data_IF_068282039903
#
_entry.id   IF_068282039903
#
_cell.length_a   1.000
_cell.length_b   1.000
_cell.length_c   1.000
_cell.angle_alpha   90.00
_cell.angle_beta   90.00
_cell.angle_gamma   90.00
#
_symmetry.space_group_name_H-M   'P 1'
#
loop_
_entity.id
_entity.type
_entity.pdbx_description
1 polymer ?
#
# COMPACT_ATOMS: atom_id res chain seq x y z
N UNK A 1 -8.97 -5.93 17.49
CA UNK A 1 -8.71 -4.91 17.66
C UNK A 1 -7.71 -3.66 17.60
N UNK A 2 -6.27 -4.13 18.39
CA UNK A 2 -4.80 -3.04 17.72
C UNK A 2 -5.17 -3.00 16.09
N UNK A 3 -5.10 -3.97 15.84
CA UNK A 3 -4.84 -4.16 14.14
C UNK A 3 -5.88 -3.43 13.49
N UNK A 4 -7.30 -3.80 13.88
CA UNK A 4 -8.23 -3.56 12.80
C UNK A 4 -8.33 -1.67 13.43
N UNK A 5 -8.01 -0.85 14.72
CA UNK A 5 -7.63 0.28 14.74
C UNK A 5 -6.87 0.65 13.77
N UNK A 6 -5.51 0.52 13.67
CA UNK A 6 -4.34 0.61 12.56
C UNK A 6 -4.55 0.75 11.65
N UNK A 7 -5.81 -0.49 10.95
CA UNK A 7 -6.50 -0.64 9.59
C UNK A 7 -7.02 0.23 9.24
N UNK A 8 -7.75 1.40 9.80
CA UNK A 8 -8.64 2.09 9.72
C UNK A 8 -9.94 1.69 9.54
N UNK A 9 -10.35 0.37 9.94
CA UNK A 9 -11.22 -0.01 9.87
C UNK A 9 -12.98 0.39 10.57
N UNK A 10 -12.52 1.56 11.62
CA UNK A 10 -13.26 2.24 12.02
C UNK A 10 -13.59 3.48 11.34
N UNK A 11 -12.83 3.56 10.64
CA UNK A 11 -12.92 5.34 9.81
C UNK A 11 -13.42 4.68 8.31
N UNK A 12 -13.60 3.08 8.46
CA UNK A 12 -13.78 2.91 7.28
C UNK A 12 -13.33 3.11 5.49
N UNK A 13 -12.06 3.24 6.25
CA UNK A 13 -11.01 4.14 5.13
C UNK A 13 -9.52 3.60 5.77
N UNK A 14 -8.41 3.55 4.71
CA UNK A 14 -7.47 2.92 4.53
C UNK A 14 -6.59 3.84 5.51
N UNK A 15 -6.00 3.25 6.57
CA UNK A 15 -5.48 4.19 7.54
C UNK A 15 -4.20 4.75 6.98
N UNK A 16 -3.17 3.86 6.64
CA UNK A 16 -1.61 3.87 6.13
C UNK A 16 -2.44 5.24 4.61
N UNK A 17 -2.62 4.77 4.07
CA UNK A 17 -2.61 5.98 2.48
C UNK A 17 -3.00 7.27 3.23
N UNK A 18 -3.99 7.47 3.98
CA UNK A 18 -3.78 8.68 4.52
C UNK A 18 -3.01 9.42 5.24
N UNK A 19 -2.41 8.51 6.57
CA UNK A 19 -1.11 9.47 7.03
C UNK A 19 0.39 9.46 6.23
N UNK A 20 0.42 8.78 4.97
CA UNK A 20 1.45 8.78 3.98
C UNK A 20 1.62 10.16 3.83
N UNK A 21 0.59 11.41 3.74
CA UNK A 21 0.78 12.36 2.86
C UNK A 21 1.37 13.12 3.78
N UNK A 22 1.62 13.31 5.02
CA UNK A 22 2.09 14.20 5.89
C UNK A 22 3.57 13.65 6.41
N UNK A 23 4.18 12.88 6.39
CA UNK A 23 5.78 13.01 6.08
C UNK A 23 6.26 12.98 4.80
N UNK A 24 5.81 13.13 3.76
CA UNK A 24 5.86 12.80 2.22
C UNK A 24 5.89 14.69 2.37
N UNK A 25 4.90 14.97 2.25
CA UNK A 25 4.63 16.71 2.52
C UNK A 25 5.66 17.70 3.12
N UNK A 26 6.18 16.53 4.75
CA UNK A 26 6.80 17.79 5.48
C UNK A 26 8.66 17.50 4.97
N UNK A 27 8.75 16.25 4.15
CA UNK A 27 10.03 16.29 3.99
C UNK A 27 10.33 17.20 2.59
N UNK A 28 9.87 16.60 1.81
CA UNK A 28 9.46 17.68 0.51
C UNK A 28 9.37 19.29 1.16
N UNK A 29 8.92 19.87 1.69
CA UNK A 29 8.89 21.22 2.08
C UNK A 29 10.62 21.47 3.01
N UNK A 30 11.12 20.86 4.21
CA UNK A 30 12.17 20.71 4.52
C UNK A 30 13.33 20.98 3.29
N UNK A 31 13.55 20.33 2.08
CA UNK A 31 14.50 20.50 1.39
C UNK A 31 13.83 21.37 0.43
N UNK A 32 12.71 22.49 -0.05
CA UNK A 32 12.05 23.24 -0.16
C UNK A 32 12.71 24.38 0.49
N UNK A 33 12.48 24.60 1.90
CA UNK A 33 13.22 25.86 3.07
C UNK A 33 14.67 25.47 2.91
N UNK A 34 15.37 24.34 2.85
CA UNK A 34 16.81 24.70 2.06
C UNK A 34 17.30 24.96 1.46
N UNK A 35 16.38 24.88 0.23
CA UNK A 35 16.71 25.37 -0.96
C UNK A 35 16.70 26.77 -1.44
N UNK A 36 15.86 27.69 -0.85
CA UNK A 36 15.35 29.12 -0.49
C UNK A 36 16.08 29.36 0.82
N UNK A 37 16.93 28.78 1.50
CA UNK A 37 18.04 29.42 2.35
C UNK A 37 19.32 29.66 1.50
N UNK A 38 19.54 28.79 0.73
CA UNK A 38 20.72 29.13 -0.33
C UNK A 38 20.31 29.86 -1.30
N UNK A 39 19.52 30.01 -1.77
CA UNK A 39 19.03 31.31 -2.78
C UNK A 39 18.84 32.72 -2.22
N UNK A 40 18.26 32.49 -1.27
CA UNK A 40 18.41 33.41 -0.14
C UNK A 40 19.65 34.33 0.00
N UNK A 41 20.73 33.40 0.65
CA UNK A 41 22.43 33.96 0.82
C UNK A 41 23.00 34.17 -0.24
N UNK A 42 22.69 33.52 -1.13
CA UNK A 42 23.46 33.61 -2.68
C UNK A 42 22.68 35.25 -3.40
N UNK A 43 21.34 35.28 -2.80
CA UNK A 43 20.86 36.61 -3.49
C UNK A 43 21.60 37.75 -2.40
N UNK A 44 21.50 37.53 -1.55
CA UNK A 44 22.23 38.73 -0.64
C UNK A 44 23.74 38.59 -0.46
N UNK A 45 24.56 37.70 -0.80
CA UNK A 45 25.57 37.81 -1.43
C UNK A 45 25.77 38.78 -2.60
N UNK A 46 25.37 38.44 -3.50
CA UNK A 46 25.52 39.23 -4.76
C UNK A 46 24.91 40.85 -4.92
N UNK A 47 24.13 40.84 -4.15
CA UNK A 47 23.59 42.32 -3.74
C UNK A 47 25.00 43.14 -2.67
N UNK A 48 25.79 42.33 -1.77
CA UNK A 48 26.01 43.02 -1.75
C UNK A 48 27.43 43.03 -1.97
N UNK A 49 28.14 42.34 -3.18
CA UNK A 49 29.11 42.64 -3.96
C UNK A 49 29.02 43.62 -4.97
N UNK A 50 27.68 43.99 -5.39
CA UNK A 50 27.47 44.88 -6.51
C UNK A 50 27.40 46.41 -5.07
N UNK A 51 26.98 46.63 -4.00
CA UNK A 51 26.96 47.60 -3.11
C UNK A 51 28.66 47.53 -2.77
N UNK A 52 29.82 46.66 -2.94
CA UNK A 52 31.42 46.59 -2.21
C UNK A 52 31.70 47.74 -3.86
N UNK A 53 31.57 47.22 -4.92
CA UNK A 53 31.94 47.64 -5.84
C UNK A 53 31.03 48.90 -6.22
N UNK A 54 30.38 49.69 -5.61
CA UNK A 54 30.09 51.29 -5.95
C UNK A 54 30.55 51.67 -4.93
N UNK A 55 31.00 51.42 -4.08
CA UNK A 55 31.19 52.11 -2.65
C UNK A 55 32.55 52.18 -2.39
N UNK A 56 33.42 51.62 -3.06
CA UNK A 56 35.14 51.46 -2.93
C UNK A 56 35.27 51.38 -1.59
N UNK A 57 34.43 50.67 -0.76
CA UNK A 57 34.48 50.37 0.99
C UNK A 57 34.51 49.06 1.35
N UNK A 58 35.17 48.66 2.26
CA UNK A 58 35.35 47.04 2.85
C UNK A 58 34.76 47.29 3.78
N UNK A 59 32.88 47.77 3.72
CA UNK A 59 32.06 47.26 5.04
C UNK A 59 31.46 45.86 4.92
N UNK A 60 31.17 44.79 5.67
CA UNK A 60 29.96 43.58 5.85
C UNK A 60 29.26 44.32 5.79
N UNK A 61 28.55 43.54 4.38
CA UNK A 61 26.59 44.36 3.94
C UNK A 61 25.83 43.92 5.46
N UNK A 62 24.87 44.60 5.95
CA UNK A 62 23.55 44.52 7.02
C UNK A 62 23.10 43.55 6.48
N UNK A 63 22.94 42.92 5.73
CA UNK A 63 22.32 42.11 4.98
C UNK A 63 23.05 40.73 5.67
N UNK A 64 24.01 40.49 5.59
CA UNK A 64 25.02 39.10 6.10
C UNK A 64 24.59 39.34 7.59
N UNK A 65 24.47 40.30 8.28
CA UNK A 65 23.96 40.28 9.84
C UNK A 65 22.99 40.29 10.30
N UNK A 66 21.84 39.96 9.04
CA UNK A 66 20.22 39.80 9.37
C UNK A 66 20.30 38.16 9.52
N UNK A 67 21.43 37.16 9.24
CA UNK A 67 20.97 35.75 9.63
C UNK A 67 22.39 35.56 10.95
N UNK A 68 22.67 36.57 11.75
CA UNK A 68 23.41 36.17 13.21
C UNK A 68 22.61 35.26 13.92
N UNK A 69 21.41 35.54 14.08
CA UNK A 69 20.37 35.11 14.70
C UNK A 69 19.95 33.28 14.16
N UNK A 70 20.40 32.94 13.61
CA UNK A 70 20.07 31.93 12.52
C UNK A 70 19.50 32.29 11.39
N UNK A 71 19.30 31.33 10.16
CA UNK A 71 18.14 31.57 9.43
C UNK A 71 16.79 30.62 9.83
N UNK A 72 15.69 31.89 9.51
CA UNK A 72 14.48 30.60 9.88
C UNK A 72 14.06 29.68 9.04
N UNK A 73 14.51 30.06 7.70
CA UNK A 73 14.36 28.64 6.68
C UNK A 73 15.20 27.24 7.27
N UNK A 74 16.75 27.58 7.31
CA UNK A 74 17.00 26.64 8.07
C UNK A 74 16.41 25.78 9.42
N UNK A 75 16.25 26.99 10.28
CA UNK A 75 15.19 25.81 11.13
C UNK A 75 13.89 25.86 11.09
N UNK A 76 13.22 26.33 10.02
CA UNK A 76 12.08 25.39 9.43
C UNK A 76 12.15 24.40 8.41
N UNK A 77 13.48 24.40 8.36
CA UNK A 77 13.87 22.52 7.82
C UNK A 77 14.03 21.59 8.70
N UNK A 78 14.90 22.07 9.44
CA UNK A 78 15.01 21.08 10.89
C UNK A 78 13.36 20.88 11.43
N UNK A 79 12.75 21.81 11.92
CA UNK A 79 11.90 21.02 12.44
C UNK A 79 10.56 20.91 11.27
N UNK A 80 10.45 20.93 10.05
CA UNK A 80 9.41 20.11 9.28
C UNK A 80 10.04 18.71 9.35
N UNK A 81 11.23 18.49 8.85
CA UNK A 81 12.38 17.24 9.25
C UNK A 81 11.77 16.27 10.30
N UNK A 82 11.85 16.88 11.55
CA UNK A 82 11.93 16.35 12.68
C UNK A 82 10.37 15.70 12.77
N UNK A 83 9.53 16.80 12.56
CA UNK A 83 7.87 16.49 12.48
C UNK A 83 7.19 15.44 11.48
N UNK A 84 8.33 15.19 10.18
CA UNK A 84 8.32 14.26 9.17
C UNK A 84 8.27 13.13 9.59
N UNK A 85 9.49 12.68 10.60
CA UNK A 85 9.91 11.16 11.27
C UNK A 85 8.82 11.21 12.01
N UNK A 86 8.13 12.12 12.64
CA UNK A 86 7.36 11.18 14.08
C UNK A 86 5.85 10.84 13.21
N UNK A 87 5.62 11.70 12.17
CA UNK A 87 4.37 11.53 11.31
C UNK A 87 4.62 10.14 10.34
N UNK A 88 5.85 9.70 10.21
CA UNK A 88 6.40 8.20 9.42
C UNK A 88 6.29 6.93 10.38
N UNK A 89 6.66 7.61 11.57
CA UNK A 89 6.65 6.40 12.52
C UNK A 89 5.12 5.97 12.92
N UNK A 90 4.16 6.78 12.90
CA UNK A 90 3.30 6.53 13.28
C UNK A 90 2.04 6.14 11.69
N UNK A 91 2.33 6.25 10.46
CA UNK A 91 2.43 5.76 9.12
C UNK A 91 2.90 4.22 9.15
N UNK A 92 4.21 3.96 9.68
CA UNK A 92 4.97 2.94 9.41
C UNK A 92 4.10 1.67 10.30
N UNK A 93 3.57 1.96 11.49
CA UNK A 93 2.78 1.20 12.23
C UNK A 93 1.42 0.88 11.47
N UNK A 94 0.45 1.31 10.91
CA UNK A 94 0.09 1.57 10.22
C UNK A 94 -0.22 0.78 8.59
N UNK A 95 1.11 0.96 8.07
CA UNK A 95 1.73 -0.08 6.99
C UNK A 95 2.18 -1.37 7.25
N UNK A 96 2.53 -1.62 8.69
CA UNK A 96 3.08 -2.97 8.90
C UNK A 96 1.91 -3.56 9.26
N UNK A 97 0.33 -3.29 9.40
CA UNK A 97 -0.57 -3.75 9.65
C UNK A 97 -1.04 -4.46 8.67
N UNK A 98 -0.72 -3.53 7.74
CA UNK A 98 -1.14 -4.04 6.33
C UNK A 98 -0.38 -4.64 5.61
N UNK A 99 1.21 -5.00 5.75
CA UNK A 99 1.79 -5.49 5.55
C UNK A 99 1.69 -6.81 5.65
N UNK A 100 1.36 -7.43 7.08
CA UNK A 100 1.03 -8.65 7.87
C UNK A 100 0.18 -9.30 7.27
N UNK A 101 -1.33 -8.31 6.64
CA UNK A 101 -2.55 -9.57 6.07
C UNK A 101 -2.19 -9.90 4.77
N UNK A 102 -1.11 -9.14 4.18
CA UNK A 102 -0.71 -9.95 2.35
C UNK A 102 -0.30 -11.35 2.92
N UNK A 103 -0.97 -12.01 1.98
CA UNK A 103 -0.54 -13.45 2.24
C UNK A 103 1.26 -13.93 1.85
N UNK A 104 1.73 -14.61 2.01
CA UNK A 104 2.93 -15.43 1.95
C UNK A 104 2.80 -15.78 0.92
N UNK A 105 2.25 -16.05 -0.44
CA UNK A 105 2.44 -16.36 -1.64
C UNK A 105 1.98 -15.78 -2.38
N UNK A 106 1.49 -14.28 -2.19
CA UNK A 106 0.69 -13.32 -2.80
C UNK A 106 1.72 -12.88 -3.73
N UNK A 107 1.91 -12.19 -4.77
CA UNK A 107 3.14 -11.87 -5.55
C UNK A 107 3.28 -10.08 -4.96
N UNK A 108 2.18 -9.42 -4.90
CA UNK A 108 2.80 -8.10 -3.99
C UNK A 108 3.27 -8.15 -2.47
N UNK A 109 3.56 -9.26 -1.73
CA UNK A 109 4.23 -9.57 -0.49
C UNK A 109 5.25 -9.08 -0.73
N UNK A 110 6.36 -9.80 -2.10
CA UNK A 110 7.52 -9.25 -2.07
C UNK A 110 7.45 -7.56 -2.31
N UNK A 111 6.97 -7.42 -3.29
CA UNK A 111 6.50 -5.26 -3.70
C UNK A 111 6.88 -4.75 -2.30
N UNK A 112 5.72 -5.30 -1.16
CA UNK A 112 4.93 -4.60 -0.32
C UNK A 112 6.48 -4.68 1.11
N UNK A 113 7.30 -5.40 0.90
CA UNK A 113 8.78 -5.71 1.59
C UNK A 113 9.56 -4.53 1.13
N UNK A 114 10.13 -4.70 -0.23
CA UNK A 114 11.14 -3.91 -0.56
C UNK A 114 10.42 -2.29 -0.37
N UNK A 115 8.93 -2.00 -0.54
CA UNK A 115 8.61 -0.63 -0.07
C UNK A 115 8.83 -0.59 1.54
N UNK A 116 8.24 -1.16 2.55
CA UNK A 116 8.48 -1.40 4.11
C UNK A 116 9.99 -1.46 4.20
N UNK A 117 11.34 -1.79 3.13
CA UNK A 117 12.26 -1.47 3.81
C UNK A 117 13.22 0.20 3.13
N UNK A 118 12.76 0.33 2.03
CA UNK A 118 12.88 1.76 1.66
C UNK A 118 12.67 2.76 2.83
N UNK A 119 11.39 2.39 3.18
CA UNK A 119 11.11 3.69 4.02
C UNK A 119 11.43 3.51 5.12
N UNK A 120 11.64 2.50 5.22
CA UNK A 120 12.75 1.83 7.04
C UNK A 120 14.19 2.88 7.14
N UNK A 121 15.01 2.20 5.99
CA UNK A 121 16.08 3.17 5.28
C UNK A 121 16.18 4.32 5.17
N UNK A 122 14.86 5.21 4.66
CA UNK A 122 14.80 6.88 4.45
C UNK A 122 14.65 7.32 6.04
N UNK A 123 13.85 6.38 6.96
CA UNK A 123 13.70 7.22 8.09
C UNK A 123 15.11 7.34 8.70
N UNK A 124 15.89 5.98 8.86
CA UNK A 124 16.94 6.52 9.21
C UNK A 124 18.01 7.25 8.44
N UNK A 125 17.81 7.76 7.62
CA UNK A 125 18.07 8.38 6.45
C UNK A 125 18.22 9.84 6.98
N UNK A 126 17.13 10.00 7.19
CA UNK A 126 16.12 11.35 7.98
C UNK A 126 16.47 11.71 9.36
N UNK A 127 16.60 10.92 10.29
CA UNK A 127 16.61 10.79 11.41
C UNK A 127 18.68 11.15 11.42
N UNK A 128 19.63 10.42 10.75
CA UNK A 128 21.21 11.26 10.30
C UNK A 128 20.94 12.25 10.19
N UNK A 129 20.41 13.11 9.08
CA UNK A 129 20.41 14.07 8.61
C UNK A 129 20.33 14.98 9.40
N UNK A 130 18.86 14.72 10.25
CA UNK A 130 18.53 15.70 11.32
C UNK A 130 19.80 16.03 12.07
N UNK A 131 20.42 14.67 13.36
CA UNK A 131 21.72 15.24 13.78
C UNK A 131 22.83 15.39 13.42
N UNK A 132 23.10 15.49 11.93
CA UNK A 132 24.24 16.16 11.44
C UNK A 132 23.57 17.98 11.27
N UNK A 133 22.33 18.03 11.54
CA UNK A 133 21.65 19.82 11.17
C UNK A 133 21.58 20.51 12.44
N UNK A 134 21.50 19.50 13.42
CA UNK A 134 21.41 19.81 15.15
C UNK A 134 22.43 21.23 15.64
N UNK A 135 24.06 20.98 15.21
CA UNK A 135 24.74 21.52 15.61
C UNK A 135 24.87 22.78 14.71
N UNK A 136 24.38 23.06 13.52
CA UNK A 136 24.28 24.37 12.63
C UNK A 136 23.08 24.84 12.44
N UNK A 137 21.78 24.90 13.35
CA UNK A 137 20.42 25.66 13.60
C UNK A 137 21.00 26.91 13.19
N UNK A 138 22.14 27.79 13.55
CA UNK A 138 22.07 28.73 14.13
C UNK A 138 22.80 29.45 12.14
N UNK A 139 23.22 28.68 11.77
CA UNK A 139 23.81 28.88 10.52
C UNK A 139 23.11 29.60 9.19
N UNK A 140 23.48 30.10 8.34
CA UNK A 140 22.50 31.07 7.36
C UNK A 140 21.83 30.41 6.82
N UNK A 141 22.67 28.86 6.16
CA UNK A 141 22.51 28.03 5.47
C UNK A 141 22.78 26.56 5.83
N UNK A 142 21.71 25.91 5.26
CA UNK A 142 22.26 24.26 5.54
C UNK A 142 23.44 23.77 5.13
N UNK A 143 24.04 22.76 5.69
CA UNK A 143 25.76 22.50 5.24
C UNK A 143 25.16 21.23 4.14
N UNK A 144 26.17 21.25 3.37
CA UNK A 144 25.93 20.88 2.01
C UNK A 144 25.72 19.40 1.96
N UNK A 145 26.18 18.60 3.16
CA UNK A 145 26.14 17.13 3.07
C UNK A 145 24.65 16.82 4.12
N UNK A 146 23.99 17.49 4.97
CA UNK A 146 22.70 17.74 5.02
C UNK A 146 22.25 17.84 4.14
N UNK A 147 22.32 18.88 3.10
CA UNK A 147 21.21 19.45 2.04
C UNK A 147 21.26 17.75 0.89
N UNK A 148 22.11 17.14 0.49
CA UNK A 148 22.02 16.39 -0.11
C UNK A 148 21.60 14.84 0.28
N UNK A 149 22.12 14.98 1.66
CA UNK A 149 20.79 13.62 2.20
C UNK A 149 19.74 13.78 2.13
N UNK A 150 18.94 15.32 2.22
CA UNK A 150 18.01 15.52 1.55
C UNK A 150 17.15 15.30 0.38
N UNK A 151 18.08 15.40 -0.49
CA UNK A 151 17.97 15.31 -2.09
C UNK A 151 17.89 13.36 -1.96
N UNK A 152 18.52 12.93 -1.80
CA UNK A 152 18.47 11.47 -1.76
C UNK A 152 17.28 10.69 -1.11
N UNK A 153 16.57 11.68 0.21
CA UNK A 153 15.57 11.22 1.16
C UNK A 153 14.47 11.67 -0.22
N UNK A 154 14.53 12.46 -0.22
CA UNK A 154 13.38 12.68 -1.08
C UNK A 154 13.23 12.08 -2.58
N UNK A 155 14.39 11.13 -3.33
CA UNK A 155 14.46 10.24 -4.14
C UNK A 155 13.69 8.98 -3.61
N UNK A 156 13.95 8.63 -2.49
CA UNK A 156 13.98 7.07 -1.60
C UNK A 156 12.57 7.38 -1.54
N UNK A 157 11.75 8.65 -1.14
CA UNK A 157 10.38 8.78 -1.44
C UNK A 157 9.72 8.60 -2.73
N UNK A 158 10.45 9.07 -3.79
CA UNK A 158 9.96 9.02 -5.02
C UNK A 158 9.27 7.76 -5.71
N UNK A 159 10.94 6.68 -5.19
CA UNK A 159 10.74 5.36 -5.40
C UNK A 159 9.99 4.71 -4.84
N UNK A 160 9.69 4.80 -3.50
CA UNK A 160 8.68 4.07 -2.68
C UNK A 160 6.93 4.33 -2.72
N UNK A 161 6.94 5.85 -3.12
CA UNK A 161 6.05 5.93 -3.65
C UNK A 161 5.39 5.23 -5.04
N UNK A 162 6.22 4.81 -5.70
CA UNK A 162 5.61 4.55 -7.00
C UNK A 162 5.50 2.74 -6.81
N UNK A 163 6.46 2.39 -5.64
CA UNK A 163 6.30 1.25 -5.45
C UNK A 163 4.99 0.45 -4.46
N UNK A 164 4.57 1.90 -4.03
CA UNK A 164 3.15 1.75 -3.02
C UNK A 164 2.01 2.08 -3.98
N UNK A 165 2.23 3.07 -4.83
CA UNK A 165 1.07 2.94 -5.69
C UNK A 165 0.90 1.46 -6.49
N UNK A 166 1.91 0.99 -6.86
CA UNK A 166 1.83 -0.35 -7.68
C UNK A 166 1.22 -1.03 -6.84
N UNK A 167 1.81 -1.57 -5.62
CA UNK A 167 0.76 -2.50 -4.67
C UNK A 167 -0.76 -2.14 -4.78
N UNK A 168 -0.91 -0.69 -4.44
CA UNK A 168 -2.93 -0.55 -4.20
C UNK A 168 -3.26 -0.84 -6.36
N UNK A 169 -2.69 -0.14 -7.31
CA UNK A 169 -3.31 -0.14 -8.30
C UNK A 169 -3.08 -1.32 -9.42
N UNK A 170 -1.66 -2.01 -8.88
CA UNK A 170 -1.73 -3.12 -10.15
C UNK A 170 -1.96 -4.72 -9.31
N UNK A 171 -1.55 -4.34 -7.77
CA UNK A 171 -1.85 -5.76 -7.40
C UNK A 171 -3.19 -5.58 -6.12
N UNK A 172 -3.88 -4.37 -6.29
CA UNK A 172 -4.91 -4.51 -5.69
C UNK A 172 -5.45 -4.40 -4.17
N UNK A 173 -3.87 -3.80 -3.41
CA UNK A 173 -4.27 -4.38 -1.89
C UNK A 173 -4.94 -3.26 -1.87
N UNK A 174 -5.61 -3.51 -0.67
CA UNK A 174 -6.58 -2.42 0.19
C UNK A 174 -7.33 -1.91 -0.75
N UNK A 175 -7.61 -2.09 -1.81
CA UNK A 175 -8.69 -1.45 -2.66
C UNK A 175 -9.88 -2.57 -2.83
N UNK A 176 -11.22 -1.72 -2.33
CA UNK A 176 -12.29 -1.97 -1.92
C UNK A 176 -11.83 -2.94 -0.45
N UNK A 177 -11.44 -3.12 0.20
CA UNK A 177 -11.27 -3.08 1.63
C UNK A 177 -12.58 -3.04 2.79
N UNK A 178 -13.03 -1.91 2.42
CA UNK A 178 -13.98 -1.10 3.63
C UNK A 178 -15.25 -1.21 2.77
N UNK A 179 -15.64 -1.33 1.63
CA UNK A 179 -16.82 -1.63 0.43
C UNK A 179 -17.13 -2.90 0.93
N UNK A 180 -16.79 -3.77 1.26
CA UNK A 180 -17.24 -5.18 1.59
C UNK A 180 -18.64 -4.95 3.02
N UNK A 181 -19.52 -5.94 2.52
CA UNK A 181 -21.07 -5.64 3.03
C UNK A 181 -20.35 -6.78 4.17
N UNK A 182 -20.41 -6.32 5.62
CA UNK A 182 -20.32 -6.83 6.74
C UNK A 182 -20.93 -8.20 7.12
N UNK A 183 -22.00 -8.75 6.27
CA UNK A 183 -23.26 -9.69 6.37
C UNK A 183 -22.52 -10.95 5.68
N UNK A 184 -21.71 -10.89 4.75
CA UNK A 184 -20.71 -12.40 3.89
C UNK A 184 -20.18 -12.82 4.84
N UNK A 185 -20.56 -14.34 5.70
CA UNK A 185 -19.28 -14.78 6.21
C UNK A 185 -18.74 -15.33 5.30
N UNK A 186 -16.91 -15.20 5.70
CA UNK A 186 -16.15 -15.53 5.66
C UNK A 186 -15.53 -16.97 6.11
N UNK A 187 -16.41 -17.79 5.50
CA UNK A 187 -15.92 -19.13 6.05
C UNK A 187 -15.18 -19.67 5.01
N UNK A 188 -14.07 -19.93 5.35
CA UNK A 188 -12.91 -21.15 4.68
C UNK A 188 -12.94 -21.88 4.81
N UNK A 189 -12.87 -23.21 4.38
CA UNK A 189 -12.72 -24.72 5.06
C UNK A 189 -11.52 -24.69 3.78
N UNK A 190 -10.77 -25.20 5.19
CA UNK A 190 -9.87 -26.22 4.42
C UNK A 190 -9.73 -27.43 4.52
N UNK A 191 -9.35 -28.04 3.36
CA UNK A 191 -9.49 -29.77 2.84
C UNK A 191 -7.68 -29.56 2.74
N UNK A 192 -7.61 -31.15 3.06
CA UNK A 192 -6.10 -31.65 2.48
C UNK A 192 -6.17 -32.61 1.29
N UNK A 193 -5.43 -32.67 -0.26
CA UNK A 193 -5.96 -33.83 -0.51
C UNK A 193 -5.26 -35.24 -0.57
N UNK A 194 -4.98 -35.16 1.16
CA UNK A 194 -4.35 -36.59 1.91
C UNK A 194 -5.91 -36.79 2.35
N UNK A 195 -6.97 -35.95 2.69
CA UNK A 195 -7.74 -36.26 3.21
C UNK A 195 -9.06 -37.10 2.41
N UNK A 196 -8.92 -36.83 0.97
CA UNK A 196 -9.73 -37.42 -0.43
C UNK A 196 -9.33 -38.62 -0.84
N UNK A 197 -10.09 -39.04 -1.91
CA UNK A 197 -9.46 -40.81 -2.56
C UNK A 197 -8.55 -40.05 -3.56
N UNK A 198 -7.20 -40.76 -3.49
CA UNK A 198 -6.22 -40.15 -4.50
C UNK A 198 -6.46 -41.12 -5.92
N UNK A 199 -7.02 -41.57 -5.85
CA UNK A 199 -7.21 -42.90 -7.15
C UNK A 199 -8.37 -42.25 -8.12
N UNK A 200 -9.26 -41.43 -7.22
CA UNK A 200 -10.21 -40.85 -7.90
C UNK A 200 -9.90 -39.50 -8.38
N UNK A 201 -9.03 -38.99 -7.30
CA UNK A 201 -8.53 -37.32 -7.41
C UNK A 201 -9.90 -36.53 -6.87
N UNK A 202 -10.85 -36.97 -5.82
CA UNK A 202 -11.71 -36.02 -5.07
C UNK A 202 -11.47 -35.85 -4.20
N UNK A 203 -12.07 -35.20 -3.16
CA UNK A 203 -12.30 -34.73 -1.71
C UNK A 203 -13.59 -33.83 -1.23
N UNK A 204 -14.26 -34.65 -0.41
CA UNK A 204 -15.37 -34.29 0.41
C UNK A 204 -15.18 -32.87 1.25
N UNK A 205 -15.88 -31.58 0.58
CA UNK A 205 -15.76 -30.46 1.54
C UNK A 205 -16.76 -30.26 2.75
N UNK A 206 -17.77 -30.41 2.42
CA UNK A 206 -19.03 -30.17 3.05
C UNK A 206 -19.92 -31.15 2.90
N UNK A 207 -21.21 -30.85 4.21
CA UNK A 207 -22.77 -31.37 3.77
C UNK A 207 -23.19 -30.77 2.71
N UNK A 208 -23.78 -31.04 1.77
CA UNK A 208 -24.40 -30.29 0.46
C UNK A 208 -25.58 -29.51 1.01
N UNK A 209 -26.43 -29.42 2.36
CA UNK A 209 -27.60 -29.15 2.49
C UNK A 209 -26.99 -27.95 2.86
N UNK A 210 -25.81 -27.34 3.57
CA UNK A 210 -25.05 -25.73 3.89
C UNK A 210 -24.66 -25.45 3.34
N UNK A 211 -24.63 -25.30 2.09
CA UNK A 211 -24.90 -24.73 1.15
C UNK A 211 -26.42 -24.27 0.54
N UNK A 212 -26.67 -23.10 0.77
CA UNK A 212 -27.98 -22.52 0.31
C UNK A 212 -27.94 -22.06 -1.39
N UNK A 213 -29.10 -22.15 -2.05
CA UNK A 213 -29.39 -21.12 -3.55
C UNK A 213 -28.44 -19.90 -2.96
N UNK A 214 -27.88 -19.47 -4.15
CA UNK A 214 -27.02 -17.58 -4.41
C UNK A 214 -26.34 -17.73 -3.18
N UNK A 215 -25.59 -18.87 -2.20
CA UNK A 215 -24.75 -18.80 -1.50
C UNK A 215 -23.19 -19.24 -1.99
N UNK A 216 -22.47 -19.02 -1.20
CA UNK A 216 -20.93 -19.13 -1.82
C UNK A 216 -20.51 -19.59 -0.65
N UNK A 217 -19.17 -20.85 -0.60
CA UNK A 217 -18.01 -21.19 -0.09
C UNK A 217 -17.25 -20.95 -0.46
N UNK A 218 -15.92 -20.58 0.41
CA UNK A 218 -14.40 -20.79 0.16
C UNK A 218 -13.96 -21.75 0.70
N UNK A 219 -12.93 -22.54 -0.34
CA UNK A 219 -12.32 -23.47 -0.11
C UNK A 219 -10.83 -23.55 -0.55
N UNK A 220 -10.16 -24.12 0.85
CA UNK A 220 -8.71 -24.16 0.42
C UNK A 220 -7.98 -25.21 0.54
N UNK A 221 -7.54 -25.54 -1.04
CA UNK A 221 -7.48 -27.00 -0.94
C UNK A 221 -5.66 -26.82 -1.03
N UNK A 222 -5.10 -27.38 0.16
CA UNK A 222 -2.81 -27.43 0.01
C UNK A 222 -2.98 -26.07 -0.81
N UNK A 223 -3.58 -24.64 -0.38
CA UNK A 223 -3.04 -23.33 -0.95
C UNK A 223 -3.66 -23.15 -2.41
N UNK A 224 -4.47 -23.95 -2.71
CA UNK A 224 -5.36 -23.30 -3.96
C UNK A 224 -6.35 -23.24 -3.30
N UNK A 225 -7.04 -21.40 -3.42
CA UNK A 225 -8.28 -21.13 -3.06
C UNK A 225 -9.10 -21.31 -4.11
N UNK A 226 -10.43 -21.66 -4.05
CA UNK A 226 -11.52 -21.61 -5.05
C UNK A 226 -12.50 -20.99 -4.08
N UNK A 227 -13.44 -20.69 -4.79
CA UNK A 227 -14.90 -20.34 -4.78
C UNK A 227 -16.10 -21.77 -5.06
N UNK A 228 -16.87 -22.17 -4.05
CA UNK A 228 -17.88 -22.90 -4.41
C UNK A 228 -19.33 -22.24 -4.48
N UNK A 229 -19.85 -21.89 -5.44
CA UNK A 229 -21.19 -21.40 -5.73
C UNK A 229 -22.20 -22.41 -5.93
N UNK A 230 -23.65 -22.08 -5.27
CA UNK A 230 -24.98 -22.96 -5.43
C UNK A 230 -25.87 -21.73 -6.18
N UNK A 231 -26.15 -22.08 -7.52
CA UNK A 231 -26.64 -21.18 -8.21
C UNK A 231 -27.94 -21.82 -9.20
N UNK A 232 -28.86 -21.37 -8.99
CA UNK A 232 -30.38 -22.05 -9.62
C UNK A 232 -30.47 -23.92 -9.05
N UNK A 233 -30.00 -24.40 -7.79
CA UNK A 233 -30.02 -25.49 -7.29
C UNK A 233 -28.81 -26.03 -8.12
N UNK A 234 -27.57 -26.02 -9.03
CA UNK A 234 -26.46 -26.19 -9.84
C UNK A 234 -24.97 -25.44 -8.52
N UNK A 235 -24.22 -26.37 -8.55
CA UNK A 235 -22.87 -26.05 -8.00
C UNK A 235 -22.09 -25.80 -9.10
N UNK A 236 -21.04 -24.56 -8.74
CA UNK A 236 -19.85 -24.15 -9.80
C UNK A 236 -18.91 -24.03 -8.73
N UNK A 237 -17.45 -24.27 -9.25
CA UNK A 237 -16.73 -24.18 -8.64
C UNK A 237 -15.09 -23.58 -9.08
N UNK A 238 -14.91 -22.45 -8.62
CA UNK A 238 -13.94 -22.07 -9.83
C UNK A 238 -12.58 -21.28 -8.67
N UNK A 239 -11.88 -20.61 -9.64
CA UNK A 239 -10.44 -19.63 -8.52
C UNK A 239 -11.22 -18.98 -8.24
N UNK A 240 -10.88 -18.45 -6.41
CA UNK A 240 -11.28 -17.31 -5.73
C UNK A 240 -10.85 -16.29 -6.02
N UNK A 241 -9.52 -15.97 -6.47
CA UNK A 241 -9.02 -14.88 -6.97
C UNK A 241 -9.16 -14.28 -8.60
N UNK A 242 -9.60 -13.04 -8.60
CA UNK A 242 -10.27 -12.57 -10.18
C UNK A 242 -9.12 -11.91 -10.53
N UNK A 243 -8.66 -12.81 -11.61
CA UNK A 243 -7.87 -12.44 -12.46
C UNK A 243 -7.16 -11.45 -13.37
N UNK A 244 -7.95 -10.43 -13.12
CA UNK A 244 -7.57 -8.79 -13.11
C UNK A 244 -6.59 -8.63 -11.96
N UNK A 245 -7.20 -8.38 -10.48
CA UNK A 245 -5.89 -7.80 -9.52
C UNK A 245 -6.45 -8.54 -8.29
N UNK A 246 -6.70 -9.88 -8.46
CA UNK A 246 -6.94 -10.96 -7.34
C UNK A 246 -8.30 -10.37 -5.92
N UNK A 247 -9.36 -9.57 -6.76
CA UNK A 247 -10.71 -9.39 -6.05
C UNK A 247 -11.01 -11.15 -5.67
N UNK A 248 -11.80 -11.03 -4.57
CA UNK A 248 -12.35 -12.04 -3.49
C UNK A 248 -13.81 -12.34 -4.90
N UNK A 249 -13.69 -13.17 -5.52
CA UNK A 249 -15.06 -13.57 -6.40
C UNK A 249 -16.16 -14.31 -5.35
N UNK A 250 -15.62 -14.96 -4.00
CA UNK A 250 -16.44 -15.71 -3.18
C UNK A 250 -17.61 -14.38 -2.81
N UNK A 251 -17.28 -13.22 -2.82
CA UNK A 251 -17.59 -11.87 -1.79
C UNK A 251 -18.35 -11.05 -3.18
N UNK A 252 -18.22 -11.51 -4.40
CA UNK A 252 -18.75 -11.49 -5.47
C UNK A 252 -20.54 -11.44 -5.68
N UNK A 253 -21.24 -10.40 -6.83
CA UNK A 253 -22.48 -10.60 -6.99
C UNK A 253 -23.04 -11.52 -7.88
N UNK A 254 -23.53 -12.30 -7.56
CA UNK A 254 -24.07 -13.11 -8.52
C UNK A 254 -25.32 -12.86 -9.49
N UNK A 255 -25.54 -13.15 -10.79
CA UNK A 255 -26.94 -12.87 -11.48
C UNK A 255 -26.55 -13.50 -12.50
N UNK A 256 -27.67 -14.27 -13.15
CA UNK A 256 -27.77 -15.13 -14.86
C UNK A 256 -26.35 -16.09 -14.78
N UNK A 257 -26.31 -16.47 -14.18
CA UNK A 257 -24.69 -17.31 -14.23
C UNK A 257 -23.60 -16.95 -14.35
N UNK A 258 -23.13 -15.74 -13.93
CA UNK A 258 -22.02 -14.95 -14.06
C UNK A 258 -21.64 -14.10 -12.37
N UNK A 259 -20.58 -14.33 -12.10
CA UNK A 259 -19.94 -13.47 -11.09
C UNK A 259 -19.10 -12.18 -11.24
N UNK A 260 -19.58 -11.14 -10.63
CA UNK A 260 -19.23 -9.72 -10.57
C UNK A 260 -17.87 -9.80 -9.91
N UNK A 261 -16.76 -9.36 -9.74
CA UNK A 261 -15.48 -9.26 -8.89
C UNK A 261 -16.16 -8.08 -8.20
N UNK A 262 -16.22 -8.06 -7.19
CA UNK A 262 -16.63 -6.74 -6.16
C UNK A 262 -15.45 -5.53 -6.04
N UNK A 263 -14.30 -5.96 -6.70
CA UNK A 263 -13.42 -4.49 -6.77
C UNK A 263 -13.65 -3.49 -7.95
N UNK A 264 -13.41 -4.07 -9.23
CA UNK A 264 -13.69 -3.64 -10.38
C UNK A 264 -14.41 -4.34 -11.14
N UNK A 265 -15.36 -4.85 -10.80
CA UNK A 265 -16.12 -5.02 -11.53
C UNK A 265 -16.23 -5.93 -13.10
N UNK A 266 -14.93 -6.72 -13.10
CA UNK A 266 -14.97 -7.87 -14.06
C UNK A 266 -16.10 -8.91 -13.83
N UNK A 267 -16.49 -9.27 -15.02
CA UNK A 267 -17.63 -10.12 -15.13
C UNK A 267 -17.23 -11.69 -15.92
N UNK A 268 -17.63 -13.12 -14.88
CA UNK A 268 -17.12 -13.73 -15.47
C UNK A 268 -18.22 -14.61 -15.54
N UNK A 269 -18.88 -15.67 -16.48
CA UNK A 269 -19.60 -17.07 -16.39
C UNK A 269 -18.88 -18.00 -15.58
N UNK A 270 -19.75 -18.33 -14.48
CA UNK A 270 -19.12 -19.33 -13.52
C UNK A 270 -19.41 -20.85 -14.35
N UNK A 271 -19.63 -21.02 -15.79
CA UNK A 271 -19.58 -22.53 -16.10
C UNK A 271 -18.45 -22.78 -16.71
N UNK A 272 -18.35 -21.39 -17.12
CA UNK A 272 -16.75 -21.95 -18.68
C UNK A 272 -15.44 -21.18 -18.21
N UNK A 273 -16.08 -20.40 -17.03
CA UNK A 273 -15.00 -19.15 -16.17
C UNK A 273 -14.82 -18.33 -17.37
N UNK A 274 -15.11 -18.02 -18.40
CA UNK A 274 -14.56 -16.83 -19.47
C UNK A 274 -15.13 -15.73 -18.89
N UNK A 275 -14.35 -14.72 -19.65
CA UNK A 275 -14.47 -13.38 -18.97
C UNK A 275 -15.53 -12.81 -19.55
N UNK A 276 -16.52 -12.09 -19.66
CA UNK A 276 -17.80 -11.62 -19.94
C UNK A 276 -17.79 -10.08 -20.00
N UNK A 277 -17.24 -9.79 -19.23
CA UNK A 277 -16.87 -7.84 -19.15
C UNK A 277 -15.46 -7.61 -18.46
N UNK A 278 -15.03 -6.67 -18.76
CA UNK A 278 -13.82 -6.04 -18.01
C UNK A 278 -13.69 -5.60 -17.07
N UNK A 279 -12.34 -5.59 -16.43
CA UNK A 279 -11.08 -4.92 -17.01
C UNK A 279 -10.31 -6.01 -16.94
N UNK A 280 -10.74 -7.77 -16.32
CA UNK A 280 -10.09 -8.77 -16.37
C UNK A 280 -9.98 -9.00 -18.07
N UNK A 281 -9.17 -10.12 -18.11
CA UNK A 281 -8.67 -10.21 -19.63
C UNK A 281 -8.26 -11.82 -20.26
N UNK A 282 -7.81 -12.44 -18.55
CA UNK A 282 -7.74 -13.59 -18.53
C UNK A 282 -9.03 -14.68 -18.21
N UNK A 283 -9.25 -15.66 -18.23
CA UNK A 283 -10.65 -16.62 -18.08
C UNK A 283 -10.19 -17.26 -16.37
N UNK A 284 -11.24 -17.43 -16.17
CA UNK A 284 -11.31 -18.27 -14.68
C UNK A 284 -10.76 -19.28 -14.42
N UNK A 285 -10.08 -20.05 -13.94
CA UNK A 285 -9.63 -21.27 -13.71
C UNK A 285 -11.36 -22.36 -13.12
N UNK A 286 -11.72 -23.16 -13.63
CA UNK A 286 -12.92 -24.12 -13.22
C UNK A 286 -12.41 -25.15 -12.63
N UNK A 287 -13.21 -25.80 -11.57
CA UNK A 287 -12.60 -27.08 -11.20
C UNK A 287 -14.37 -27.98 -11.24
N UNK A 288 -14.19 -28.74 -11.68
CA UNK A 288 -15.30 -30.20 -11.02
C UNK A 288 -15.90 -30.21 -9.73
N UNK A 289 -16.93 -29.73 -9.58
CA UNK A 289 -17.67 -30.18 -8.08
C UNK A 289 -18.94 -31.12 -8.42
N UNK A 290 -19.37 -31.98 -7.60
CA UNK A 290 -20.63 -32.93 -7.38
C UNK A 290 -21.40 -33.19 -6.10
N UNK A 291 -22.42 -33.35 -5.81
CA UNK A 291 -23.18 -34.01 -5.39
C UNK A 291 -22.84 -35.29 -5.20
N UNK A 292 -22.17 -36.18 -3.86
CA UNK A 292 -22.00 -37.60 -3.76
C UNK A 292 -22.44 -38.23 -2.44
N UNK A 293 -23.12 -38.94 -2.29
CA UNK A 293 -23.52 -39.19 -0.84
C UNK A 293 -23.68 -38.37 0.38
N UNK A 294 -24.51 -37.49 -0.24
CA UNK A 294 -24.88 -35.57 0.28
C UNK A 294 -23.63 -35.10 0.95
N UNK A 295 -22.76 -35.10 -0.25
CA UNK A 295 -21.40 -34.36 0.27
C UNK A 295 -21.17 -33.35 -1.16
N UNK A 296 -20.65 -32.25 -0.92
CA UNK A 296 -20.01 -31.35 -1.67
C UNK A 296 -18.96 -31.94 -1.82
N UNK A 297 -18.48 -32.68 -3.33
CA UNK A 297 -17.05 -33.03 -3.53
C UNK A 297 -16.49 -32.41 -5.03
N UNK A 298 -15.03 -31.71 -4.80
CA UNK A 298 -14.37 -31.22 -5.33
C UNK A 298 -13.13 -32.54 -6.19
N UNK A 299 -13.28 -32.39 -7.21
CA UNK A 299 -12.44 -32.84 -8.30
C UNK A 299 -11.02 -32.18 -8.67
N UNK A 300 -9.90 -32.75 -8.65
CA UNK A 300 -8.61 -32.11 -8.47
C UNK A 300 -7.73 -32.68 -9.58
#
# INVERSE_FOLDING_TARGET
MIKDFLQGKWLKHPLHPALIHFPIGLFVLSLLLDLAAMIAVAMAEAAASEELLSLGQLRVPLTIRSFEAGNPLVQGAFYTMALGIVTSLLAATAGLADWYDIRADHPAKKRATYHMWLNLGMMLLYALNLNLRYPTLDDAQTPILPFVLSILGVGIIGISGYLGGAIVFDDGIGAGRHRRRADTPRQTIRVSSEDGDPLEGTVAVVDAGSLKDGETLRVDLDGNVMTIARLDGKLYAFQEFCTHRYGPLSEGTFHDGQVTCPWHRSCFDVRTGKVTQGPAKVDLKTYEVAVEEGKIILKF
#
